data_IF_156005461789
#
_entry.id   IF_156005461789
#
_cell.length_a   1.000
_cell.length_b   1.000
_cell.length_c   1.000
_cell.angle_alpha   90.00
_cell.angle_beta   90.00
_cell.angle_gamma   90.00
#
_symmetry.space_group_name_H-M   'P 1'
#
loop_
_entity.id
_entity.type
_entity.pdbx_description
1 polymer ?
#
# COMPACT_ATOMS: atom_id res chain seq x y z
N UNK A 1 20.16 46.62 -38.91
CA UNK A 1 19.50 45.52 -39.14
C UNK A 1 19.68 44.54 -38.21
N UNK A 2 21.26 44.00 -37.84
CA UNK A 2 21.37 42.71 -37.64
C UNK A 2 21.21 42.63 -35.97
N UNK A 3 21.08 43.77 -34.82
CA UNK A 3 21.19 44.45 -33.49
C UNK A 3 20.07 43.35 -33.15
N UNK A 4 18.65 43.58 -34.25
CA UNK A 4 17.29 43.41 -34.41
C UNK A 4 17.50 42.02 -33.74
N UNK A 5 17.86 41.38 -35.22
CA UNK A 5 17.44 40.20 -35.52
C UNK A 5 18.17 39.56 -34.30
N UNK A 6 19.32 39.49 -33.99
CA UNK A 6 19.77 38.85 -32.61
C UNK A 6 19.22 39.02 -31.20
N UNK A 7 18.49 40.38 -31.04
CA UNK A 7 17.75 40.52 -29.92
C UNK A 7 15.98 39.38 -30.05
N UNK A 8 15.60 39.08 -31.70
CA UNK A 8 14.56 38.27 -31.81
C UNK A 8 14.75 36.93 -31.36
N UNK A 9 16.00 37.01 -32.16
CA UNK A 9 16.87 35.06 -31.61
C UNK A 9 16.74 34.80 -29.59
N UNK A 10 17.72 36.07 -28.93
CA UNK A 10 16.83 35.98 -27.84
C UNK A 10 16.16 35.69 -27.35
N UNK A 11 14.81 36.34 -27.57
CA UNK A 11 13.69 36.72 -27.39
C UNK A 11 12.55 35.03 -27.24
N UNK A 12 13.03 34.24 -28.02
CA UNK A 12 12.87 33.19 -28.61
C UNK A 12 13.25 32.50 -28.12
N UNK A 13 15.08 32.45 -27.61
CA UNK A 13 15.08 31.28 -27.43
C UNK A 13 15.11 31.35 -24.84
N UNK A 14 14.39 32.65 -25.00
CA UNK A 14 13.79 32.95 -23.60
C UNK A 14 12.64 32.48 -23.18
N UNK A 15 11.17 32.48 -24.19
CA UNK A 15 10.79 32.39 -24.10
C UNK A 15 10.32 30.34 -23.98
N UNK A 16 11.37 29.35 -25.07
CA UNK A 16 11.51 28.16 -25.19
C UNK A 16 12.14 27.53 -23.79
N UNK A 17 13.07 28.64 -23.17
CA UNK A 17 13.36 28.44 -21.41
C UNK A 17 12.33 28.45 -21.04
N UNK A 18 11.49 29.02 -21.05
CA UNK A 18 10.09 29.37 -19.76
C UNK A 18 9.48 28.47 -19.90
N UNK A 19 9.04 27.95 -21.36
CA UNK A 19 8.01 26.75 -22.03
C UNK A 19 8.30 25.85 -21.30
N UNK A 20 9.81 24.98 -21.20
CA UNK A 20 10.39 24.15 -20.77
C UNK A 20 10.44 24.57 -19.54
N UNK A 21 10.64 25.26 -18.64
CA UNK A 21 10.75 25.53 -17.14
C UNK A 21 9.23 24.72 -16.81
N UNK A 22 8.26 25.41 -17.05
CA UNK A 22 6.82 25.11 -16.97
C UNK A 22 6.31 23.90 -17.26
N UNK A 23 6.60 23.65 -18.25
CA UNK A 23 6.43 22.00 -18.91
C UNK A 23 7.10 21.21 -17.61
N UNK A 24 8.72 20.91 -17.20
CA UNK A 24 9.20 20.57 -16.23
C UNK A 24 8.57 20.66 -14.81
N UNK A 25 8.39 21.73 -14.67
CA UNK A 25 7.67 21.82 -13.11
C UNK A 25 6.18 21.22 -13.07
N UNK A 26 5.19 21.52 -13.91
CA UNK A 26 4.09 20.39 -14.34
C UNK A 26 4.69 19.32 -13.93
N UNK A 27 5.12 18.67 -14.84
CA UNK A 27 5.88 17.34 -15.19
C UNK A 27 6.15 16.48 -13.45
N UNK A 28 7.25 17.04 -13.06
CA UNK A 28 7.41 17.34 -11.37
C UNK A 28 6.95 17.10 -10.63
N UNK A 29 5.74 17.76 -10.60
CA UNK A 29 4.55 17.83 -9.91
C UNK A 29 3.84 16.83 -10.14
N UNK A 30 3.23 16.06 -10.98
CA UNK A 30 2.61 15.50 -11.53
C UNK A 30 3.46 13.80 -10.66
N UNK A 31 4.56 14.01 -11.25
CA UNK A 31 5.21 12.56 -11.02
C UNK A 31 5.31 12.61 -9.78
N UNK A 32 5.70 13.48 -8.67
CA UNK A 32 6.02 13.89 -7.30
C UNK A 32 4.54 13.35 -6.54
N UNK A 33 3.65 13.52 -6.96
CA UNK A 33 2.21 13.10 -6.14
C UNK A 33 2.03 11.34 -6.96
N UNK A 34 2.35 10.96 -7.99
CA UNK A 34 1.99 9.75 -8.55
C UNK A 34 2.97 8.99 -7.37
N UNK A 35 4.13 9.00 -7.40
CA UNK A 35 4.87 8.55 -6.86
C UNK A 35 4.70 8.22 -4.50
N UNK A 36 4.40 9.34 -4.32
CA UNK A 36 3.73 9.57 -3.07
C UNK A 36 2.52 8.46 -2.88
N UNK A 37 1.47 8.61 -3.77
CA UNK A 37 0.32 7.80 -4.13
C UNK A 37 0.88 5.74 -4.01
N UNK A 38 1.81 6.08 -5.02
CA UNK A 38 2.35 4.17 -5.12
C UNK A 38 3.05 3.73 -3.51
N UNK A 39 3.60 4.38 -3.39
CA UNK A 39 4.57 4.54 -2.04
C UNK A 39 3.56 4.06 -0.63
N UNK A 40 2.09 4.67 -0.90
CA UNK A 40 1.04 4.88 0.40
C UNK A 40 0.31 3.67 0.43
N UNK A 41 0.09 3.05 -1.07
CA UNK A 41 -0.20 2.06 -1.78
C UNK A 41 -0.06 0.90 -1.27
N UNK A 42 1.32 0.84 -2.14
CA UNK A 42 2.58 -0.34 -1.09
C UNK A 42 2.76 -0.46 0.26
N UNK A 43 2.31 0.25 0.98
CA UNK A 43 2.31 0.24 2.51
C UNK A 43 0.63 -0.89 2.73
N UNK A 44 -0.15 -0.17 2.65
CA UNK A 44 -1.50 -0.38 2.54
C UNK A 44 -1.43 -1.65 2.13
N UNK A 45 -1.21 -2.17 0.47
CA UNK A 45 -1.01 -3.49 0.18
C UNK A 45 -0.50 -4.82 1.50
N UNK A 46 1.09 -4.27 1.78
CA UNK A 46 1.34 -4.83 2.24
C UNK A 46 0.83 -5.32 4.21
N UNK A 47 0.52 -4.22 4.19
CA UNK A 47 -0.55 -4.48 5.49
C UNK A 47 -1.78 -5.47 5.29
N UNK A 48 -2.42 -5.35 4.16
CA UNK A 48 -3.61 -6.22 4.04
C UNK A 48 -3.12 -7.68 3.81
N UNK A 49 -2.04 -7.95 3.21
CA UNK A 49 -1.40 -9.07 2.35
C UNK A 49 -1.05 -9.83 3.91
N UNK A 50 -0.60 -8.68 4.76
CA UNK A 50 -0.61 -9.46 6.58
C UNK A 50 -1.99 -9.63 7.14
N UNK A 51 -2.71 -9.16 7.07
CA UNK A 51 -4.15 -9.70 7.64
C UNK A 51 -4.81 -10.67 6.80
N UNK A 52 -4.46 -10.66 5.69
CA UNK A 52 -5.02 -12.26 4.63
C UNK A 52 -4.08 -13.25 5.28
N UNK A 53 -2.84 -13.08 5.43
CA UNK A 53 -2.04 -13.91 6.15
C UNK A 53 -2.43 -14.87 7.15
N UNK A 54 -3.20 -14.05 8.11
CA UNK A 54 -3.52 -14.12 9.51
C UNK A 54 -4.95 -14.77 9.32
N UNK A 55 -5.66 -14.27 8.81
CA UNK A 55 -6.90 -15.05 8.24
C UNK A 55 -6.66 -16.25 7.95
N UNK A 56 -5.48 -16.40 6.54
CA UNK A 56 -6.15 -17.76 6.25
C UNK A 56 -5.21 -18.72 6.95
N UNK A 57 -3.63 -18.43 8.12
CA UNK A 57 -3.55 -19.61 9.23
C UNK A 57 -4.60 -19.44 9.96
N UNK A 58 -5.56 -18.58 10.55
CA UNK A 58 -7.17 -19.08 11.31
C UNK A 58 -7.85 -20.24 10.53
N UNK A 59 -8.25 -19.90 9.51
CA UNK A 59 -8.70 -20.97 8.48
C UNK A 59 -8.58 -22.04 8.57
N UNK A 60 -6.63 -22.38 8.53
CA UNK A 60 -5.62 -23.52 8.14
C UNK A 60 -6.40 -24.31 9.35
N UNK A 61 -5.85 -23.72 10.65
CA UNK A 61 -6.16 -23.70 12.00
C UNK A 61 -7.40 -24.62 12.29
N UNK A 62 -8.43 -24.10 11.66
CA UNK A 62 -9.23 -24.58 12.17
C UNK A 62 -9.91 -25.62 11.44
N UNK A 63 -9.29 -25.32 10.18
CA UNK A 63 -9.72 -26.81 8.56
C UNK A 63 -9.00 -28.41 9.73
N UNK A 64 -8.19 -27.68 10.13
CA UNK A 64 -7.26 -29.13 10.78
C UNK A 64 -7.00 -29.45 12.02
N UNK A 65 -7.98 -28.76 12.37
CA UNK A 65 -8.62 -28.92 14.22
C UNK A 65 -7.37 -28.64 15.03
N UNK A 66 -6.47 -28.00 14.31
CA UNK A 66 -5.54 -27.65 15.36
C UNK A 66 -5.79 -25.93 16.47
N UNK A 67 -5.54 -26.66 17.63
CA UNK A 67 -5.80 -25.70 18.84
C UNK A 67 -4.78 -24.50 18.25
N UNK A 68 -3.59 -24.72 18.01
CA UNK A 68 -2.20 -23.67 17.73
C UNK A 68 -1.84 -24.12 16.56
N UNK A 69 -1.87 -23.13 15.83
CA UNK A 69 -1.04 -23.31 14.05
C UNK A 69 0.08 -21.94 14.12
N UNK A 70 0.94 -22.59 13.31
CA UNK A 70 2.37 -21.45 13.32
C UNK A 70 2.87 -21.65 11.78
N UNK A 71 2.63 -20.60 11.05
CA UNK A 71 2.98 -21.01 9.47
C UNK A 71 3.64 -19.86 8.88
N UNK A 72 4.83 -19.58 8.71
CA UNK A 72 5.77 -18.36 8.23
C UNK A 72 6.08 -17.59 9.37
N UNK A 73 5.81 -17.95 10.11
CA UNK A 73 6.31 -17.22 11.95
C UNK A 73 5.23 -16.55 12.54
N UNK A 74 3.75 -16.64 11.65
CA UNK A 74 2.95 -16.56 12.17
C UNK A 74 1.84 -17.00 12.96
N UNK A 75 1.81 -17.35 14.20
CA UNK A 75 1.24 -18.05 15.37
C UNK A 75 -0.36 -17.62 15.35
N UNK A 76 -1.33 -18.47 15.50
CA UNK A 76 -2.90 -18.48 15.93
C UNK A 76 -3.37 -19.76 16.72
N UNK A 77 -3.83 -19.10 17.67
CA UNK A 77 -4.44 -19.29 18.54
C UNK A 77 -6.61 -19.75 18.27
N UNK A 78 -6.77 -21.32 18.30
CA UNK A 78 -8.00 -21.32 18.60
C UNK A 78 -8.30 -21.98 20.18
N UNK A 79 -9.84 -21.27 20.33
CA UNK A 79 -9.97 -21.62 21.61
C UNK A 79 -11.65 -21.64 21.33
N UNK A 80 -11.53 -23.18 21.72
CA UNK A 80 -13.43 -23.88 22.15
C UNK A 80 -14.29 -22.74 23.37
N UNK A 81 -14.82 -22.28 23.43
CA UNK A 81 -15.78 -21.99 24.67
C UNK A 81 -17.36 -22.46 24.64
N UNK A 82 -18.14 -22.37 25.30
CA UNK A 82 -19.47 -22.73 25.61
C UNK A 82 -19.96 -21.67 24.57
N UNK A 83 -19.70 -20.89 24.10
CA UNK A 83 -20.63 -20.05 22.81
C UNK A 83 -20.17 -20.70 21.40
N UNK A 84 -19.47 -21.35 21.49
CA UNK A 84 -18.90 -21.79 19.71
C UNK A 84 -17.07 -21.78 20.13
N UNK A 85 -16.29 -21.50 18.81
CA UNK A 85 -14.54 -21.55 18.22
C UNK A 85 -14.68 -19.87 18.46
N UNK A 86 -13.37 -19.84 18.58
CA UNK A 86 -12.84 -17.95 18.54
C UNK A 86 -11.10 -18.30 18.32
N UNK A 87 -11.06 -17.53 17.24
CA UNK A 87 -9.81 -17.40 16.46
C UNK A 87 -8.58 -16.16 17.10
N UNK A 88 -7.45 -16.65 17.67
CA UNK A 88 -7.06 -15.11 18.14
C UNK A 88 -5.37 -15.29 17.66
N UNK A 89 -4.90 -13.93 17.75
CA UNK A 89 -3.70 -13.63 17.11
C UNK A 89 -3.08 -12.83 18.07
N UNK A 90 -1.85 -13.47 19.15
CA UNK A 90 -1.64 -12.86 20.62
C UNK A 90 -2.92 -12.47 21.10
N UNK A 91 -3.50 -11.24 21.71
CA UNK A 91 -4.21 -10.72 22.54
C UNK A 91 -5.20 -10.32 21.52
N UNK A 92 -5.65 -10.72 20.26
CA UNK A 92 -6.70 -9.68 19.43
C UNK A 92 -7.18 -10.89 18.88
N UNK A 93 -8.55 -10.20 18.61
CA UNK A 93 -9.61 -11.55 18.18
C UNK A 93 -10.23 -11.27 17.37
N UNK A 94 -9.56 -12.57 16.28
CA UNK A 94 -9.76 -11.92 14.94
C UNK A 94 -11.25 -12.62 14.59
N UNK A 95 -11.82 -14.19 14.58
CA UNK A 95 -12.91 -14.57 14.14
C UNK A 95 -13.88 -15.21 15.41
N UNK A 96 -14.52 -15.22 15.55
CA UNK A 96 -15.88 -15.66 16.44
C UNK A 96 -16.61 -16.44 15.58
N UNK A 97 -16.87 -17.92 15.66
CA UNK A 97 -17.95 -19.07 15.25
C UNK A 97 -18.98 -19.10 16.10
N UNK A 98 -20.36 -19.20 16.46
CA UNK A 98 -21.35 -19.60 16.90
C UNK A 98 -21.71 -20.85 17.01
N UNK A 99 -21.68 -21.81 17.59
CA UNK A 99 -21.99 -23.04 17.91
C UNK A 99 -24.05 -22.33 17.89
N UNK A 100 -24.67 -22.98 16.88
CA UNK A 100 -26.20 -22.84 16.89
C UNK A 100 -27.32 -23.78 17.62
#
# INVERSE_FOLDING_TARGET
MERLNVFKKQKIKAVILLEAVFSLAIFASIATLLLGQIQESRKREVELLKQEEVLRVARMALQTGQKQLTVNGLTVHVVSNEQGLEVYHGTEKLLAIQDK
#
